data_IF_134939628584
#
_entry.id   IF_134939628584
#
_cell.length_a   1.000
_cell.length_b   1.000
_cell.length_c   1.000
_cell.angle_alpha   90.00
_cell.angle_beta   90.00
_cell.angle_gamma   90.00
#
_symmetry.space_group_name_H-M   'P 1'
#
loop_
_entity.id
_entity.type
_entity.pdbx_description
1 polymer ?
#
# COMPACT_ATOMS: atom_id res chain seq x y z
N UNK A 1 11.09 3.49 10.02
CA UNK A 1 9.96 3.43 9.61
C UNK A 1 9.21 3.67 8.03
N UNK A 2 8.91 2.75 7.14
CA UNK A 2 8.18 3.58 5.94
C UNK A 2 7.32 5.30 6.36
N UNK A 3 6.79 5.01 7.37
CA UNK A 3 5.51 6.99 7.62
C UNK A 3 5.96 6.70 9.43
N UNK A 4 6.02 7.53 9.67
CA UNK A 4 6.12 8.39 10.98
C UNK A 4 4.88 8.80 11.31
N UNK A 5 4.62 9.38 12.56
CA UNK A 5 3.50 10.41 12.74
C UNK A 5 3.21 11.83 12.28
N UNK A 6 4.85 12.26 12.61
CA UNK A 6 5.04 13.78 12.19
C UNK A 6 4.81 13.89 10.65
N UNK A 7 4.60 13.04 10.34
CA UNK A 7 4.43 13.34 8.32
C UNK A 7 3.20 12.90 8.02
N UNK A 8 1.86 12.26 9.22
CA UNK A 8 0.72 13.14 9.24
C UNK A 8 0.13 14.60 8.98
N UNK A 9 0.91 15.48 9.43
CA UNK A 9 1.07 16.96 9.15
C UNK A 9 0.36 17.17 7.61
N UNK A 10 0.39 16.48 7.29
CA UNK A 10 0.29 16.95 5.44
C UNK A 10 -1.32 16.17 5.32
N UNK A 11 -2.11 15.47 6.24
CA UNK A 11 -3.41 15.07 5.96
C UNK A 11 -4.39 15.39 7.19
N UNK A 12 -3.39 15.45 8.75
CA UNK A 12 -4.32 16.10 9.31
C UNK A 12 -3.09 17.03 10.27
N UNK A 13 -4.19 17.87 11.36
CA UNK A 13 -3.29 18.23 12.08
C UNK A 13 -2.80 17.80 13.56
N UNK A 14 -1.90 17.86 14.42
CA UNK A 14 -0.89 16.76 15.61
C UNK A 14 -2.37 17.12 16.12
N UNK A 15 -2.91 17.92 16.96
CA UNK A 15 -3.67 18.43 17.86
C UNK A 15 -4.55 17.74 17.74
N UNK A 16 -5.41 17.80 16.70
CA UNK A 16 -6.76 16.50 16.51
C UNK A 16 -6.24 14.99 16.83
N UNK A 17 -5.11 15.08 15.63
CA UNK A 17 -4.35 13.64 15.87
C UNK A 17 -3.87 13.30 17.75
N UNK A 18 -3.59 13.88 18.32
CA UNK A 18 -3.11 13.72 19.33
C UNK A 18 -4.63 14.10 20.66
N UNK A 19 -5.23 14.39 20.54
CA UNK A 19 -6.46 14.56 20.93
C UNK A 19 -7.19 12.86 20.60
N UNK A 20 -7.19 12.15 19.66
CA UNK A 20 -7.80 10.96 19.25
C UNK A 20 -7.36 10.40 20.08
N UNK A 21 -6.03 9.98 20.13
CA UNK A 21 -5.06 8.82 20.77
C UNK A 21 -4.72 9.53 21.99
N UNK A 22 -5.44 10.07 22.49
CA UNK A 22 -4.86 10.77 24.31
C UNK A 22 -3.35 11.04 24.28
N UNK A 23 -2.70 11.87 23.45
CA UNK A 23 -1.14 11.18 23.40
C UNK A 23 -0.82 9.92 24.00
N UNK A 24 -1.15 9.14 23.54
CA UNK A 24 -0.36 7.92 23.28
C UNK A 24 0.00 7.67 21.46
N UNK A 25 1.86 8.08 21.46
CA UNK A 25 2.24 7.64 19.95
C UNK A 25 1.85 6.22 19.79
N UNK A 26 2.23 5.00 20.69
CA UNK A 26 1.86 3.97 20.05
C UNK A 26 0.90 3.18 19.22
N UNK A 27 -0.11 3.74 19.63
CA UNK A 27 -1.41 3.35 18.84
C UNK A 27 -1.32 4.01 17.19
N UNK A 28 -0.53 5.45 17.17
CA UNK A 28 -0.91 5.66 15.83
C UNK A 28 0.74 4.57 15.18
N UNK A 29 2.00 4.04 15.90
CA UNK A 29 2.38 3.06 15.13
C UNK A 29 2.10 1.69 15.09
N UNK A 30 1.18 0.97 15.46
CA UNK A 30 0.61 -0.08 15.40
C UNK A 30 -0.68 0.24 13.97
N UNK A 31 -1.30 1.79 14.33
CA UNK A 31 -2.30 1.21 13.29
C UNK A 31 -1.04 1.79 11.77
N UNK A 32 -0.21 2.48 12.35
CA UNK A 32 0.85 2.10 10.05
C UNK A 32 1.20 1.10 10.29
N UNK A 33 1.84 0.03 11.23
CA UNK A 33 2.11 -0.93 10.94
C UNK A 33 0.50 -2.42 10.14
N UNK A 34 -0.31 -2.03 10.78
CA UNK A 34 -1.88 -2.94 10.60
C UNK A 34 -1.97 -2.25 8.55
N UNK A 35 -1.71 -0.84 8.79
CA UNK A 35 -2.25 -0.39 7.30
C UNK A 35 -0.64 -0.81 6.33
N UNK A 36 0.14 -1.11 6.69
CA UNK A 36 1.24 -1.30 5.89
C UNK A 36 0.72 -2.79 5.65
N UNK A 37 0.75 -3.80 6.33
CA UNK A 37 0.13 -5.40 6.27
C UNK A 37 -0.90 -5.21 5.31
N UNK A 38 -2.02 -4.13 5.19
CA UNK A 38 -3.58 -3.91 4.68
C UNK A 38 -3.05 -3.93 3.16
N UNK A 39 -2.00 -3.11 2.86
CA UNK A 39 -1.35 -2.32 1.81
C UNK A 39 -0.57 -3.72 1.15
N UNK A 40 0.18 -4.72 1.73
CA UNK A 40 1.36 -5.61 1.88
C UNK A 40 0.58 -6.84 1.08
N UNK A 41 -0.98 -7.33 1.60
CA UNK A 41 -1.99 -8.05 0.47
C UNK A 41 -2.33 -7.85 0.24
N UNK A 42 -2.76 -6.55 -0.91
CA UNK A 42 -3.18 -6.13 -1.92
C UNK A 42 -1.71 -6.26 -3.22
N UNK A 43 -0.91 -5.79 -2.97
CA UNK A 43 0.81 -5.76 -3.57
C UNK A 43 1.48 -6.50 -3.12
N UNK A 44 0.94 -7.80 -2.52
CA UNK A 44 2.26 -8.67 -2.69
C UNK A 44 2.43 -10.13 -3.93
N UNK A 45 0.78 -9.79 -4.80
CA UNK A 45 1.15 -10.47 -5.96
C UNK A 45 2.53 -10.51 -6.87
N UNK A 46 2.20 -9.28 -7.28
CA UNK A 46 3.10 -8.73 -8.45
C UNK A 46 4.78 -7.79 -7.82
N UNK A 47 4.72 -7.57 -7.00
CA UNK A 47 5.21 -6.60 -6.14
C UNK A 47 5.87 -7.22 -4.93
N UNK A 48 7.16 -6.53 -5.18
CA UNK A 48 8.40 -6.99 -3.68
C UNK A 48 7.87 -5.86 -2.43
N UNK A 49 6.71 -6.28 -1.59
CA UNK A 49 6.10 -5.49 -0.26
C UNK A 49 7.41 -5.16 0.56
N UNK A 50 8.08 -6.04 1.08
CA UNK A 50 9.26 -5.88 1.78
C UNK A 50 10.01 -4.85 1.46
N UNK A 51 10.93 -4.57 -0.13
CA UNK A 51 11.27 -3.72 -0.77
C UNK A 51 10.99 -2.64 -0.47
N UNK A 52 9.22 -2.46 -0.94
CA UNK A 52 8.36 -1.49 -0.99
C UNK A 52 8.62 -0.88 0.99
N UNK A 53 8.52 -1.35 1.78
CA UNK A 53 7.97 -0.81 2.58
C UNK A 53 9.26 -0.49 3.34
N UNK A 54 10.16 -1.67 3.26
CA UNK A 54 11.87 -1.17 4.02
C UNK A 54 12.52 0.26 3.31
N UNK A 55 11.81 0.95 2.57
CA UNK A 55 12.35 1.96 2.02
C UNK A 55 12.43 3.52 3.08
N UNK A 56 12.79 4.35 2.92
CA UNK A 56 13.41 5.25 3.75
C UNK A 56 13.31 6.82 3.24
N UNK A 57 13.34 8.14 3.93
CA UNK A 57 13.87 9.59 2.91
C UNK A 57 12.83 9.40 1.55
N UNK A 58 13.97 9.82 0.87
CA UNK A 58 13.40 10.21 -0.84
C UNK A 58 13.17 8.81 -1.76
N UNK A 59 14.06 7.45 -0.79
CA UNK A 59 13.57 6.85 -1.66
C UNK A 59 12.52 5.80 -1.96
N UNK A 60 11.46 6.20 -0.47
CA UNK A 60 10.01 5.74 -1.31
C UNK A 60 9.17 6.20 -2.15
N UNK A 61 8.54 5.69 -2.64
CA UNK A 61 7.06 5.77 -3.44
C UNK A 61 5.78 6.45 -3.05
N UNK A 62 6.35 7.99 -3.09
CA UNK A 62 5.23 9.09 -3.12
C UNK A 62 3.63 8.53 -3.71
N UNK A 63 3.40 7.60 -3.91
CA UNK A 63 1.50 7.48 -4.36
C UNK A 63 1.53 6.55 -3.45
N UNK A 64 2.69 5.54 -3.27
CA UNK A 64 2.45 4.51 -1.78
C UNK A 64 2.48 5.10 -0.12
N UNK A 65 2.97 6.07 -0.35
CA UNK A 65 3.28 7.15 0.88
C UNK A 65 1.59 7.92 1.64
N UNK A 66 1.50 8.39 0.07
CA UNK A 66 -0.12 9.21 -0.18
C UNK A 66 -1.50 8.34 0.27
N UNK A 67 -1.14 7.13 -0.49
CA UNK A 67 -2.33 6.15 0.07
C UNK A 67 -2.18 5.59 1.35
N UNK A 68 -1.04 5.32 1.91
CA UNK A 68 -0.80 4.71 3.33
C UNK A 68 -1.17 5.66 4.40
N UNK A 69 -0.95 6.91 4.11
CA UNK A 69 -1.12 8.39 4.47
C UNK A 69 -2.58 8.41 4.77
N UNK A 70 -3.63 8.32 3.80
CA UNK A 70 -4.74 8.29 3.63
C UNK A 70 -5.78 6.83 4.32
N UNK A 71 -4.93 5.93 4.53
CA UNK A 71 -5.49 4.75 5.08
C UNK A 71 -5.55 5.31 6.44
N UNK A 72 -4.27 5.44 6.90
CA UNK A 72 -3.84 5.85 8.64
C UNK A 72 -4.76 7.17 9.32
N UNK A 73 -4.98 7.87 8.19
CA UNK A 73 -6.06 8.98 9.02
C UNK A 73 -7.39 8.43 9.32
N UNK A 74 -7.66 7.80 8.32
CA UNK A 74 -9.26 7.39 8.47
C UNK A 74 -9.13 6.07 9.39
N UNK A 75 -8.41 5.24 10.29
CA UNK A 75 -8.13 4.67 10.71
C UNK A 75 -8.32 5.08 12.02
N UNK A 76 -7.20 6.02 12.41
CA UNK A 76 -7.12 7.35 13.67
C UNK A 76 -8.35 7.93 13.85
N UNK A 77 -9.30 8.16 12.74
CA UNK A 77 -10.55 8.83 12.83
C UNK A 77 -11.70 7.66 13.48
N UNK A 78 -11.60 7.00 12.32
CA UNK A 78 -13.00 5.93 13.04
C UNK A 78 -13.07 5.13 14.36
N UNK A 79 -11.70 5.59 14.96
CA UNK A 79 -11.45 4.96 16.38
C UNK A 79 -12.36 5.72 17.45
N UNK A 80 -12.88 6.81 17.20
CA UNK A 80 -13.74 7.73 17.53
C UNK A 80 -15.14 7.93 17.05
N UNK A 81 -16.20 6.81 17.45
CA UNK A 81 -17.37 6.80 16.80
C UNK A 81 -18.41 8.13 17.16
N UNK A 82 -17.56 9.47 17.31
CA UNK A 82 -18.43 10.29 16.98
C UNK A 82 -17.92 11.55 16.23
N UNK A 83 -16.97 10.83 15.89
CA UNK A 83 -16.25 11.62 14.96
C UNK A 83 -15.93 11.55 12.98
N UNK A 84 -17.29 11.94 12.65
CA UNK A 84 -17.47 11.09 11.19
C UNK A 84 -16.21 12.41 10.04
N UNK A 85 -15.48 11.83 9.98
CA UNK A 85 -14.91 12.68 9.01
C UNK A 85 -15.00 12.64 7.15
N UNK A 86 -15.84 13.39 6.76
CA UNK A 86 -15.83 12.86 5.35
C UNK A 86 -14.92 12.52 4.04
N UNK A 87 -14.07 13.57 4.69
CA UNK A 87 -12.60 13.73 3.87
C UNK A 87 -11.37 12.98 3.74
N UNK A 88 -11.53 12.19 5.20
CA UNK A 88 -10.66 10.98 5.74
C UNK A 88 -11.05 9.82 5.21
N UNK A 89 -12.52 9.49 4.97
CA UNK A 89 -13.60 8.51 4.09
C UNK A 89 -12.90 8.35 2.85
N UNK A 90 -12.62 9.64 2.14
CA UNK A 90 -12.90 9.75 0.64
C UNK A 90 -11.05 9.58 0.22
N UNK A 91 -10.39 9.94 1.21
CA UNK A 91 -8.82 9.26 0.84
C UNK A 91 -8.41 8.09 1.19
N UNK A 92 -9.33 7.53 2.23
CA UNK A 92 -9.69 5.54 2.34
C UNK A 92 -10.14 5.15 1.20
N UNK A 93 -11.09 5.62 0.49
CA UNK A 93 -12.26 5.34 -0.23
C UNK A 93 -10.67 4.99 -1.72
N UNK A 94 -10.43 6.16 -2.17
CA UNK A 94 -9.33 6.35 -2.99
C UNK A 94 -8.39 5.41 -2.83
N UNK A 95 -7.91 5.27 -1.74
CA UNK A 95 -6.30 4.26 -1.38
C UNK A 95 -7.56 3.15 -1.69
N UNK A 96 -8.28 2.88 -1.16
CA UNK A 96 -8.60 1.11 -1.69
C UNK A 96 -9.05 0.81 -3.13
N UNK A 97 -9.32 1.82 -3.20
CA UNK A 97 -9.72 1.69 -5.17
C UNK A 97 -8.21 1.88 -5.73
N UNK A 98 -7.72 2.39 -5.26
CA UNK A 98 -5.92 2.34 -6.25
C UNK A 98 -5.33 1.25 -5.72
N UNK A 99 -5.59 0.83 -4.63
CA UNK A 99 -5.22 -0.88 -4.57
C UNK A 99 -5.52 -1.82 -5.04
N UNK A 100 -6.85 -2.15 -4.78
CA UNK A 100 -7.99 -3.03 -5.94
C UNK A 100 -7.50 -2.77 -7.31
N UNK A 101 -7.33 -2.06 -8.13
CA UNK A 101 -7.01 -1.24 -9.50
C UNK A 101 -5.39 -2.22 -9.79
N UNK A 102 -4.77 -1.83 -8.93
CA UNK A 102 -3.50 -2.58 -8.79
C UNK A 102 -3.40 -4.16 -8.40
N UNK A 103 -4.00 -4.92 -7.71
CA UNK A 103 -4.07 -5.77 -7.32
C UNK A 103 -5.06 -6.47 -9.04
N UNK A 104 -5.80 -5.59 -9.50
CA UNK A 104 -6.11 -6.83 -10.51
C UNK A 104 -5.46 -6.09 -12.35
N UNK A 105 -3.85 -6.01 -12.04
CA UNK A 105 -3.13 -5.00 -12.89
C UNK A 105 -3.56 -3.83 -13.67
N UNK A 106 -4.38 -3.51 -12.96
CA UNK A 106 -5.10 -2.54 -14.65
C UNK A 106 -4.13 -0.74 -14.13
N UNK A 107 -4.07 -0.81 -12.88
CA UNK A 107 -2.66 -0.12 -12.55
C UNK A 107 -0.69 -0.38 -12.54
N UNK A 108 -0.18 -0.16 -12.97
CA UNK A 108 1.28 -0.72 -12.97
C UNK A 108 2.48 0.42 -12.63
N UNK A 109 2.07 0.81 -10.70
CA UNK A 109 3.02 1.88 -10.56
C UNK A 109 4.65 1.08 -10.31
N UNK A 110 5.82 2.26 -10.58
CA UNK A 110 6.62 1.93 -10.80
C UNK A 110 7.22 1.32 -9.69
N UNK A 111 6.73 0.45 -9.07
CA UNK A 111 7.61 -0.02 -7.80
C UNK A 111 8.26 -1.60 -8.14
N UNK A 112 9.01 -1.84 -7.38
CA UNK A 112 9.72 -2.92 -7.17
C UNK A 112 9.26 -4.07 -7.51
N UNK A 113 9.12 -5.03 -8.26
CA UNK A 113 9.09 -5.88 -8.88
C UNK A 113 9.33 -7.58 -7.97
N UNK A 114 8.06 -8.42 -7.47
CA UNK A 114 8.55 -9.32 -6.74
C UNK A 114 9.61 -10.38 -7.76
N UNK A 115 9.87 -11.29 -7.15
CA UNK A 115 10.82 -11.93 -8.33
C UNK A 115 10.37 -13.38 -7.57
N UNK A 116 10.44 -14.33 -8.22
CA UNK A 116 10.07 -15.96 -7.58
C UNK A 116 11.77 -16.75 -8.17
N UNK A 117 11.66 -17.51 -7.02
CA UNK A 117 12.57 -18.31 -6.95
C UNK A 117 11.99 -19.98 -7.46
N UNK A 118 12.35 -20.64 -8.22
CA UNK A 118 11.41 -21.03 -8.70
C UNK A 118 11.91 -22.17 -8.28
N UNK A 119 14.12 -22.60 -8.13
CA UNK A 119 14.72 -23.88 -7.67
C UNK A 119 14.97 -24.18 -6.32
N UNK A 120 14.52 -22.91 -5.74
CA UNK A 120 14.76 -22.79 -4.12
C UNK A 120 16.66 -22.67 -3.82
N UNK A 121 17.31 -22.50 -4.98
CA UNK A 121 18.43 -22.09 -4.34
C UNK A 121 19.02 -20.10 -3.78
N UNK A 122 17.63 -19.34 -3.79
CA UNK A 122 18.31 -18.35 -2.53
C UNK A 122 18.37 -17.35 -3.67
N UNK A 123 18.27 -17.37 -5.65
CA UNK A 123 18.88 -16.58 -6.26
C UNK A 123 16.99 -16.52 -7.05
N UNK A 124 16.84 -15.26 -7.35
CA UNK A 124 15.31 -15.00 -7.89
C UNK A 124 15.50 -15.49 -9.56
N UNK A 125 14.49 -16.12 -9.79
CA UNK A 125 14.84 -16.90 -11.53
C UNK A 125 13.87 -16.06 -12.09
N UNK A 126 12.93 -15.06 -11.89
CA UNK A 126 12.31 -14.68 -12.69
C UNK A 126 11.25 -13.73 -12.07
N UNK A 127 10.92 -12.54 -12.68
CA UNK A 127 9.81 -11.37 -12.29
C UNK A 127 8.51 -12.22 -12.14
N UNK A 128 7.61 -11.84 -10.84
CA UNK A 128 6.42 -12.42 -11.20
C UNK A 128 5.85 -11.96 -12.09
N UNK A 129 4.92 -12.49 -13.17
CA UNK A 129 4.20 -11.83 -14.25
C UNK A 129 3.08 -11.31 -13.92
N UNK A 130 2.91 -9.88 -14.27
CA UNK A 130 1.67 -9.33 -14.68
C UNK A 130 0.53 -10.27 -15.52
N UNK A 131 -0.84 -10.00 -15.38
CA UNK A 131 -1.78 -11.42 -15.91
C UNK A 131 -1.35 -10.83 -17.31
N UNK A 132 -0.77 -12.16 -18.14
CA UNK A 132 -0.95 -11.88 -19.14
C UNK A 132 -2.39 -11.99 -20.02
N UNK A 133 -2.96 -11.07 -19.91
CA UNK A 133 -4.53 -10.81 -21.09
C UNK A 133 -3.73 -11.61 -22.26
N UNK A 134 -4.36 -12.89 -22.09
CA UNK A 134 -4.70 -13.56 -23.52
C UNK A 134 -3.66 -13.39 -25.09
N UNK A 135 -2.39 -13.81 -24.77
CA UNK A 135 -2.01 -14.30 -26.15
C UNK A 135 -2.56 -15.41 -26.69
N UNK A 136 -3.50 -15.73 -27.52
CA UNK A 136 -4.12 -16.81 -28.27
C UNK A 136 -2.59 -16.76 -28.23
N UNK A 137 -2.09 -18.82 -28.55
CA UNK A 137 -1.20 -18.98 -29.68
C UNK A 137 -1.90 -18.75 -30.78
N UNK A 138 -1.04 -18.36 -32.10
CA UNK A 138 -1.89 -18.71 -33.13
C UNK A 138 -1.72 -20.01 -33.34
N UNK A 139 -2.95 -20.36 -33.73
CA UNK A 139 -3.51 -21.54 -33.89
C UNK A 139 -2.88 -21.47 -35.60
N UNK A 140 -1.57 -22.06 -36.09
CA UNK A 140 -0.86 -22.51 -37.09
C UNK A 140 -2.31 -23.60 -38.04
N UNK A 141 -3.35 -22.65 -38.81
CA UNK A 141 -3.88 -23.91 -39.69
C UNK A 141 -3.11 -24.49 -39.95
N UNK A 142 -2.22 -25.51 -39.68
CA UNK A 142 -1.85 -26.63 -41.15
C UNK A 142 -2.85 -27.05 -41.69
N UNK A 143 -3.10 -26.50 -42.94
CA UNK A 143 -4.38 -27.25 -43.98
C UNK A 143 -2.93 -28.08 -45.23
#
# INVERSE_FOLDING_TARGET
>A
MFLEKVELKTVATDEIINKIINNDDSIVTDIILESIDLMSSYLYQYFDTEAIFNASGDDRNRTVLKHLKGIVIHEIYIRRTKVFNEVAKARYDEAMLWLEKVSEGKIKPPLPIRQNDTDGDGTPDTPATFMKLGSRKNYKNHF
#
